data_IF_142959395204
#
_entry.id   IF_142959395204
#
_cell.length_a   1.000
_cell.length_b   1.000
_cell.length_c   1.000
_cell.angle_alpha   90.00
_cell.angle_beta   90.00
_cell.angle_gamma   90.00
#
_symmetry.space_group_name_H-M   'P 1'
#
loop_
_entity.id
_entity.type
_entity.pdbx_description
1 polymer ?
#
# COMPACT_ATOMS: atom_id res chain seq x y z
N UNK A 1 25.55 -15.10 30.09
CA UNK A 1 23.81 -14.88 29.57
C UNK A 1 23.35 -13.74 29.31
N UNK A 2 23.19 -13.21 28.24
CA UNK A 2 21.57 -12.07 27.75
C UNK A 2 22.26 -10.55 27.54
N UNK A 3 23.58 -10.51 27.12
CA UNK A 3 23.98 -8.68 27.11
C UNK A 3 23.60 -8.31 25.39
N UNK A 4 23.46 -9.76 24.58
CA UNK A 4 23.29 -9.33 23.07
C UNK A 4 21.70 -8.50 22.66
N UNK A 5 20.90 -9.05 23.43
CA UNK A 5 19.47 -8.05 22.97
C UNK A 5 19.01 -6.90 23.21
N UNK A 6 19.85 -6.68 24.38
CA UNK A 6 19.41 -4.98 24.24
C UNK A 6 20.05 -4.24 23.50
N UNK A 7 21.58 -4.42 23.25
CA UNK A 7 22.09 -3.79 22.39
C UNK A 7 21.57 -3.36 21.11
N UNK A 8 20.82 -4.51 20.27
CA UNK A 8 19.91 -4.06 18.91
C UNK A 8 18.90 -3.39 19.01
N UNK A 9 18.42 -3.11 20.32
CA UNK A 9 17.03 -2.32 20.42
C UNK A 9 17.71 -0.99 20.63
N UNK A 10 19.11 -0.27 21.28
CA UNK A 10 19.44 0.85 21.34
C UNK A 10 20.15 1.32 19.73
N UNK A 11 20.62 0.22 18.91
CA UNK A 11 21.15 0.86 17.80
C UNK A 11 19.56 0.92 16.74
N UNK A 12 18.88 -0.02 16.87
CA UNK A 12 17.22 0.96 16.12
C UNK A 12 16.93 2.25 17.04
N UNK A 13 16.90 2.35 18.01
CA UNK A 13 16.63 3.47 18.45
C UNK A 13 17.06 4.28 18.28
N UNK A 14 18.78 4.36 18.02
CA UNK A 14 19.38 5.61 17.58
C UNK A 14 19.28 6.00 15.61
N UNK A 15 18.75 5.01 15.00
CA UNK A 15 18.49 4.86 13.74
C UNK A 15 16.85 5.20 13.82
N UNK A 16 15.90 5.02 14.76
CA UNK A 16 15.13 5.78 14.81
C UNK A 16 15.18 7.42 15.17
N UNK A 17 15.74 8.08 15.73
CA UNK A 17 16.11 9.58 16.21
C UNK A 17 16.94 9.82 14.87
N UNK A 18 17.66 9.43 14.22
CA UNK A 18 18.33 9.72 12.74
C UNK A 18 17.24 10.37 11.47
N UNK A 19 16.58 8.76 11.53
CA UNK A 19 15.41 8.85 10.55
C UNK A 19 14.27 9.24 10.83
N UNK A 20 13.89 9.65 12.20
CA UNK A 20 12.45 9.39 12.34
C UNK A 20 11.52 8.11 12.56
N UNK A 21 10.84 8.32 13.38
CA UNK A 21 9.26 7.23 13.16
C UNK A 21 8.65 7.07 12.72
N UNK A 22 8.43 7.85 11.03
CA UNK A 22 7.56 7.94 10.12
C UNK A 22 8.48 7.16 9.18
N UNK A 23 9.68 7.55 9.20
CA UNK A 23 10.65 6.95 7.90
C UNK A 23 10.92 5.58 7.82
N UNK A 24 10.85 4.95 9.14
CA UNK A 24 11.57 4.02 8.73
C UNK A 24 10.15 2.71 8.36
N UNK A 25 8.96 3.00 8.36
CA UNK A 25 8.06 2.38 8.23
C UNK A 25 7.20 2.75 6.74
N UNK A 26 7.83 3.86 6.43
CA UNK A 26 7.43 4.05 4.48
C UNK A 26 8.69 3.61 4.26
N UNK A 27 9.90 3.40 4.53
CA UNK A 27 10.77 2.61 3.38
C UNK A 27 10.57 1.37 4.13
N UNK A 28 10.22 0.74 4.81
CA UNK A 28 10.18 -1.22 4.99
C UNK A 28 8.73 -1.33 3.88
N UNK A 29 7.80 -0.13 3.95
CA UNK A 29 6.42 -0.51 2.91
C UNK A 29 6.61 -0.78 1.74
N UNK A 30 7.36 0.24 1.44
CA UNK A 30 7.80 -0.13 -0.31
C UNK A 30 9.37 -0.70 -0.81
N UNK A 31 10.01 -1.09 -0.22
CA UNK A 31 10.80 -2.16 0.13
C UNK A 31 10.23 -3.74 0.09
N UNK A 32 9.24 -3.46 0.98
CA UNK A 32 8.17 -4.75 1.14
C UNK A 32 7.23 -4.95 -0.11
N UNK A 33 6.70 -3.87 -0.80
CA UNK A 33 5.81 -4.05 -1.94
C UNK A 33 6.87 -4.42 -2.95
N UNK A 34 8.36 -3.96 -3.36
CA UNK A 34 8.93 -4.83 -4.46
C UNK A 34 9.18 -5.88 -4.44
N UNK A 35 9.86 -6.77 -3.07
CA UNK A 35 10.32 -7.63 -2.03
C UNK A 35 9.01 -8.88 -2.40
N UNK A 36 7.75 -8.14 -2.25
CA UNK A 36 5.95 -9.08 -1.93
C UNK A 36 6.50 -9.56 -4.02
N UNK A 37 6.41 -8.90 -4.90
CA UNK A 37 6.45 -8.95 -6.10
C UNK A 37 7.68 -10.11 -6.39
N UNK A 38 9.04 -9.70 -6.35
CA UNK A 38 10.04 -10.59 -6.91
C UNK A 38 9.67 -11.95 -6.07
N UNK A 39 9.38 -11.97 -4.74
CA UNK A 39 9.41 -13.10 -4.02
C UNK A 39 8.08 -13.95 -4.99
N UNK A 40 6.77 -13.63 -4.89
CA UNK A 40 5.67 -13.95 -5.49
C UNK A 40 6.36 -14.86 -7.50
N UNK A 41 6.83 -13.83 -7.78
CA UNK A 41 7.86 -14.30 -9.41
C UNK A 41 8.53 -15.18 -9.07
N UNK A 42 9.41 -15.40 -7.91
CA UNK A 42 10.44 -16.63 -7.98
C UNK A 42 9.63 -17.73 -7.31
N UNK A 43 8.60 -17.83 -6.28
CA UNK A 43 7.60 -18.48 -6.02
C UNK A 43 6.39 -19.54 -7.28
N UNK A 44 6.45 -18.01 -8.00
CA UNK A 44 5.65 -18.79 -9.76
C UNK A 44 6.22 -20.04 -10.13
N UNK A 45 7.79 -19.34 -10.58
CA UNK A 45 8.91 -19.64 -11.04
C UNK A 45 8.96 -21.39 -10.44
N UNK A 46 9.27 -21.72 -9.30
CA UNK A 46 9.38 -22.35 -8.41
C UNK A 46 8.58 -23.37 -8.45
N UNK A 47 7.35 -23.28 -8.34
CA UNK A 47 6.21 -23.77 -8.59
C UNK A 47 5.84 -24.41 -9.38
N UNK A 48 5.98 -23.55 -10.54
CA UNK A 48 5.98 -24.27 -12.47
C UNK A 48 6.78 -25.47 -12.55
N UNK A 49 8.17 -25.66 -11.81
CA UNK A 49 8.71 -26.63 -11.97
C UNK A 49 8.66 -28.47 -10.91
N UNK A 50 7.42 -27.65 -9.85
CA UNK A 50 6.90 -28.73 -9.33
C UNK A 50 5.56 -28.63 -9.41
N UNK A 51 4.53 -28.89 -10.57
CA UNK A 51 3.00 -29.12 -10.46
C UNK A 51 2.33 -28.40 -9.84
N UNK A 52 1.32 -27.27 -10.64
CA UNK A 52 0.31 -27.00 -10.66
C UNK A 52 -0.73 -26.87 -9.51
N UNK A 53 -0.97 -25.44 -8.67
CA UNK A 53 -2.38 -24.78 -8.30
C UNK A 53 -2.08 -23.40 -7.68
N UNK A 54 -2.43 -22.49 -8.22
CA UNK A 54 -2.44 -21.18 -7.27
C UNK A 54 -4.17 -20.90 -6.35
N UNK A 55 -3.92 -21.41 -4.90
CA UNK A 55 -4.54 -20.62 -4.27
C UNK A 55 -4.21 -19.52 -3.70
N UNK A 56 -5.12 -18.35 -3.61
CA UNK A 56 -5.51 -16.99 -3.31
C UNK A 56 -4.76 -16.34 -2.21
N UNK A 57 -4.94 -15.08 -2.59
CA UNK A 57 -5.53 -14.00 -1.40
C UNK A 57 -5.05 -12.83 -0.90
N UNK A 58 -5.25 -11.78 -0.81
CA UNK A 58 -5.09 -10.84 0.04
C UNK A 58 -3.98 -10.08 -0.17
N UNK A 59 -4.09 -8.94 -0.40
CA UNK A 59 -4.56 -7.60 0.40
C UNK A 59 -4.42 -6.74 -0.48
N UNK A 60 -5.74 -5.68 -1.12
CA UNK A 60 -5.72 -4.38 -1.58
C UNK A 60 -5.65 -3.55 -0.65
N UNK A 61 -4.54 -2.88 -0.24
CA UNK A 61 -4.59 -1.45 0.71
C UNK A 61 -6.00 -1.05 0.45
N UNK A 62 -6.67 -0.68 1.10
CA UNK A 62 -8.06 0.76 1.09
C UNK A 62 -7.36 1.81 0.58
N UNK A 63 -7.71 2.85 -0.18
CA UNK A 63 -6.82 3.91 -0.18
C UNK A 63 -8.13 4.46 0.54
N UNK A 64 -6.79 5.22 1.66
CA UNK A 64 -7.70 6.38 2.36
C UNK A 64 -7.69 7.61 1.61
N UNK A 65 -8.60 7.78 1.27
CA UNK A 65 -9.61 9.41 0.59
C UNK A 65 -8.03 10.19 0.45
N UNK A 66 -8.44 11.25 -0.11
CA UNK A 66 -9.80 12.36 -0.17
C UNK A 66 -11.03 12.74 -1.47
N UNK A 67 -12.26 12.22 -1.17
CA UNK A 67 -13.61 13.11 -1.65
C UNK A 67 -14.43 13.26 -0.48
N UNK A 68 -13.52 14.89 0.13
CA UNK A 68 -14.82 15.45 0.81
C UNK A 68 -15.51 15.88 -0.44
N UNK A 69 -16.95 15.40 -0.25
CA UNK A 69 -18.06 16.02 -0.39
C UNK A 69 -18.72 16.57 -1.77
N UNK A 70 -19.52 16.14 -2.26
CA UNK A 70 -20.90 16.85 -2.50
C UNK A 70 -21.70 16.05 -3.92
N UNK A 71 -22.60 15.60 -3.64
CA UNK A 71 -23.50 14.96 -4.53
C UNK A 71 -24.70 15.88 -5.01
N UNK A 72 -24.55 16.61 -6.05
CA UNK A 72 -25.63 17.48 -6.66
C UNK A 72 -25.51 17.63 -8.60
N UNK A 73 -26.33 16.02 -8.27
CA UNK A 73 -27.22 16.16 -9.48
C UNK A 73 -27.94 17.11 -9.84
N UNK A 74 -27.43 18.25 -10.75
CA UNK A 74 -27.92 18.46 -11.19
C UNK A 74 -28.74 18.41 -12.57
N UNK A 75 -29.91 17.36 -11.78
CA UNK A 75 -31.06 17.67 -12.58
C UNK A 75 -32.25 18.24 -12.44
N UNK A 76 -32.34 19.49 -12.97
CA UNK A 76 -33.68 20.19 -13.44
C UNK A 76 -33.52 20.47 -14.09
N UNK A 77 -34.25 20.01 -15.57
CA UNK A 77 -36.10 20.24 -15.67
C UNK A 77 -36.51 21.72 -15.42
N UNK A 78 -35.96 22.58 -15.55
CA UNK A 78 -36.14 24.09 -15.80
C UNK A 78 -36.39 24.93 -17.62
N UNK A 79 -37.39 24.92 -18.39
CA UNK A 79 -37.35 25.40 -19.41
C UNK A 79 -36.53 27.20 -19.49
N UNK A 80 -36.31 26.87 -20.68
CA UNK A 80 -35.48 28.52 -21.41
C UNK A 80 -35.18 28.04 -22.91
N UNK A 81 -35.99 28.37 -23.49
CA UNK A 81 -36.14 29.70 -24.33
C UNK A 81 -35.02 29.86 -24.76
N UNK A 82 -34.53 29.54 -26.24
CA UNK A 82 -34.31 30.38 -27.46
C UNK A 82 -33.41 29.61 -28.25
N UNK A 83 -34.57 29.60 -29.04
CA UNK A 83 -34.14 29.92 -31.21
C UNK A 83 -33.25 31.21 -30.83
N UNK A 84 -31.94 31.03 -31.26
CA UNK A 84 -32.22 31.57 -33.13
C UNK A 84 -30.90 30.84 -33.66
N UNK A 85 -31.66 30.33 -35.09
CA UNK A 85 -30.82 30.42 -36.33
C UNK A 85 -31.59 29.63 -37.57
#
# INVERSE_FOLDING_TARGET
MGIHGWQWLLVLAVILLLFGAAKLPALAKSMGQSARVFKSEMKAMKEEDTSSTPADGAASPTSAAPSTVAPEVHRDANGSSSTPR
#
